data_IF_224800713999
#
_entry.id   IF_224800713999
#
_cell.length_a   1.000
_cell.length_b   1.000
_cell.length_c   1.000
_cell.angle_alpha   90.00
_cell.angle_beta   90.00
_cell.angle_gamma   90.00
#
_symmetry.space_group_name_H-M   'P 1'
#
loop_
_entity.id
_entity.type
_entity.pdbx_description
1 polymer ?
#
# COMPACT_ATOMS: atom_id res chain seq x y z
N UNK A 1 -10.62 -13.93 1.13
CA UNK A 1 -9.98 -15.15 2.83
C UNK A 1 -9.45 -16.05 2.76
N UNK A 2 -10.14 -16.63 1.95
CA UNK A 2 -9.80 -18.31 2.33
C UNK A 2 -8.38 -19.11 2.20
N UNK A 3 -7.66 -18.58 1.05
CA UNK A 3 -6.47 -19.21 0.73
C UNK A 3 -5.12 -18.72 1.35
N UNK A 4 -5.71 -17.48 2.37
CA UNK A 4 -4.33 -17.30 3.46
C UNK A 4 -4.52 -17.48 4.63
N UNK A 5 -5.72 -18.40 5.43
CA UNK A 5 -6.05 -19.49 6.36
C UNK A 5 -5.55 -20.48 6.18
N UNK A 6 -5.54 -20.92 5.08
CA UNK A 6 -5.11 -22.34 4.31
C UNK A 6 -3.64 -22.48 4.83
N UNK A 7 -2.86 -21.41 4.08
CA UNK A 7 -1.39 -21.31 4.57
C UNK A 7 -0.92 -21.49 5.71
N UNK A 8 -1.67 -20.34 6.67
CA UNK A 8 -1.24 -20.13 7.91
C UNK A 8 -1.29 -21.49 8.50
N UNK A 9 -2.59 -22.34 8.88
CA UNK A 9 -2.87 -23.60 9.18
C UNK A 9 -2.08 -24.04 8.94
N UNK A 10 -1.35 -24.61 7.80
CA UNK A 10 -0.80 -25.65 6.87
C UNK A 10 1.00 -25.15 7.58
N UNK A 11 1.29 -23.74 7.79
CA UNK A 11 2.84 -23.55 8.38
C UNK A 11 2.34 -23.95 9.95
N UNK A 12 1.09 -24.11 10.55
CA UNK A 12 1.12 -23.75 12.32
C UNK A 12 1.16 -25.28 12.55
N UNK A 13 0.49 -26.32 11.63
CA UNK A 13 0.48 -27.46 11.81
C UNK A 13 1.88 -28.10 11.43
N UNK A 14 2.53 -27.54 10.60
CA UNK A 14 4.31 -27.82 10.40
C UNK A 14 4.76 -27.76 12.16
N UNK A 15 4.68 -26.43 12.33
CA UNK A 15 5.69 -26.00 13.26
C UNK A 15 5.00 -26.96 14.80
N UNK A 16 3.63 -27.36 15.03
CA UNK A 16 3.08 -28.09 15.86
C UNK A 16 3.99 -29.37 15.98
N UNK A 17 3.86 -30.19 14.84
CA UNK A 17 4.69 -31.72 14.11
C UNK A 17 6.00 -31.44 14.87
N UNK A 18 7.04 -30.74 14.80
CA UNK A 18 8.41 -30.42 14.81
C UNK A 18 8.32 -30.19 16.46
N UNK A 19 7.52 -29.04 17.30
CA UNK A 19 7.30 -29.19 18.60
C UNK A 19 6.87 -30.52 19.53
N UNK A 20 6.51 -31.12 19.02
CA UNK A 20 5.90 -32.88 19.39
C UNK A 20 7.07 -33.34 19.29
N UNK A 21 8.15 -33.57 17.89
CA UNK A 21 8.63 -34.54 17.62
C UNK A 21 9.99 -33.85 18.56
N UNK A 22 10.08 -32.55 19.11
CA UNK A 22 11.67 -32.29 20.00
C UNK A 22 12.55 -31.43 19.58
N UNK A 23 11.71 -31.25 17.66
CA UNK A 23 12.95 -30.83 17.32
C UNK A 23 13.22 -29.79 17.47
N UNK A 24 14.68 -29.43 17.77
CA UNK A 24 15.02 -27.69 18.21
C UNK A 24 14.87 -26.77 16.43
N UNK A 25 14.29 -25.65 16.47
CA UNK A 25 14.32 -24.88 15.58
C UNK A 25 14.28 -23.56 15.57
N UNK A 26 15.56 -23.02 15.27
CA UNK A 26 16.03 -21.61 15.04
C UNK A 26 15.06 -20.76 13.99
N UNK A 27 15.32 -19.53 14.59
CA UNK A 27 14.47 -18.64 13.36
C UNK A 27 14.88 -18.57 12.36
N UNK A 28 16.15 -18.94 11.66
CA UNK A 28 16.84 -19.10 10.45
C UNK A 28 16.24 -20.50 9.83
N UNK A 29 15.93 -21.53 10.37
CA UNK A 29 14.89 -22.69 9.65
C UNK A 29 13.54 -22.70 9.54
N UNK A 30 13.04 -21.62 10.34
CA UNK A 30 11.37 -21.41 10.46
C UNK A 30 11.38 -20.50 9.55
N UNK A 31 12.26 -19.59 9.04
CA UNK A 31 12.42 -19.20 7.58
C UNK A 31 12.33 -20.13 6.32
N UNK A 32 13.48 -20.81 6.59
CA UNK A 32 13.64 -21.47 5.20
C UNK A 32 12.35 -22.56 4.71
N UNK A 33 11.66 -23.19 6.02
CA UNK A 33 10.59 -24.04 5.38
C UNK A 33 9.53 -22.87 5.58
N UNK A 34 9.33 -22.04 6.24
CA UNK A 34 8.02 -20.82 5.11
C UNK A 34 8.40 -20.93 4.10
N UNK A 35 9.22 -20.76 3.05
CA UNK A 35 9.84 -20.44 1.99
C UNK A 35 9.91 -21.64 0.96
N UNK A 36 9.84 -22.98 2.01
CA UNK A 36 9.67 -24.44 1.28
C UNK A 36 8.13 -24.59 0.79
N UNK A 37 7.06 -24.16 2.14
CA UNK A 37 6.16 -24.09 2.05
C UNK A 37 5.28 -23.22 0.97
N UNK A 38 5.96 -22.16 1.10
CA UNK A 38 5.14 -20.89 -0.12
C UNK A 38 5.67 -21.02 -1.74
N UNK A 39 6.66 -22.00 -1.92
CA UNK A 39 6.89 -22.40 -3.15
C UNK A 39 6.22 -23.71 -3.58
N UNK A 40 5.93 -24.75 -2.78
CA UNK A 40 5.07 -26.00 -2.80
C UNK A 40 3.96 -25.83 -2.75
N UNK A 41 3.01 -24.41 -2.31
CA UNK A 41 1.65 -23.70 -2.62
C UNK A 41 1.98 -23.31 -3.58
N UNK A 42 2.83 -22.99 -5.06
CA UNK A 42 2.93 -22.00 -6.34
C UNK A 42 2.95 -20.73 -5.98
N UNK A 43 3.37 -20.21 -4.90
CA UNK A 43 3.56 -18.99 -4.71
C UNK A 43 5.43 -18.50 -4.88
N UNK A 44 5.28 -17.57 -5.74
CA UNK A 44 6.73 -17.16 -5.76
C UNK A 44 7.37 -16.54 -4.65
N UNK A 45 8.28 -16.65 -4.30
CA UNK A 45 9.37 -16.15 -3.31
C UNK A 45 9.87 -14.72 -3.62
N UNK A 46 9.11 -13.74 -2.98
CA UNK A 46 9.72 -12.04 -2.81
C UNK A 46 11.24 -12.18 -2.48
N UNK A 47 12.11 -12.72 -3.83
CA UNK A 47 13.44 -12.75 -3.88
C UNK A 47 13.94 -10.84 -3.82
N UNK A 48 13.34 -10.73 -3.89
CA UNK A 48 13.96 -8.89 -3.94
C UNK A 48 13.05 -7.58 -3.49
N UNK A 49 11.91 -8.17 -2.69
CA UNK A 49 10.80 -7.64 -1.49
C UNK A 49 12.13 -6.55 -0.85
N UNK A 50 11.91 -4.79 -1.69
CA UNK A 50 12.54 -3.78 -1.30
C UNK A 50 13.12 -3.06 -2.43
N UNK A 51 13.84 -3.31 -3.39
CA UNK A 51 14.14 -2.46 -4.33
C UNK A 51 13.13 -2.47 -5.51
N UNK A 52 11.89 -3.28 -5.84
CA UNK A 52 10.89 -3.36 -6.16
C UNK A 52 9.95 -2.05 -5.78
N UNK A 53 9.72 -2.93 -4.91
CA UNK A 53 8.70 -2.30 -3.92
C UNK A 53 8.76 -0.64 -3.87
N UNK A 54 9.88 -0.41 -3.16
CA UNK A 54 10.28 0.68 -2.88
C UNK A 54 10.09 2.21 -4.68
N UNK A 55 10.75 1.22 -5.59
CA UNK A 55 10.50 2.45 -6.43
C UNK A 55 9.11 2.34 -7.05
N UNK A 56 8.32 1.19 -6.92
CA UNK A 56 6.78 1.24 -7.14
C UNK A 56 6.16 2.14 -6.20
N UNK A 57 6.39 2.23 -5.03
CA UNK A 57 5.94 2.85 -4.36
C UNK A 57 6.33 4.86 -4.59
N UNK A 58 7.59 5.00 -4.76
CA UNK A 58 7.74 6.46 -5.49
C UNK A 58 6.92 6.65 -6.66
N UNK A 59 7.02 6.02 -7.67
CA UNK A 59 6.50 6.11 -8.67
C UNK A 59 4.66 6.26 -8.03
N UNK A 60 4.20 5.56 -7.95
CA UNK A 60 2.61 5.52 -7.26
C UNK A 60 2.38 6.54 -6.26
N UNK A 61 3.19 6.54 -5.67
CA UNK A 61 3.18 8.17 -4.61
C UNK A 61 2.79 9.18 -5.58
N UNK A 62 3.90 9.58 -6.90
CA UNK A 62 4.32 10.74 -7.37
C UNK A 62 2.80 10.65 -8.51
N UNK A 63 2.56 9.57 -9.67
CA UNK A 63 1.13 9.39 -9.74
C UNK A 63 -0.01 10.04 -8.92
N UNK A 64 -0.39 9.88 -7.86
CA UNK A 64 -1.24 10.02 -7.22
C UNK A 64 -1.26 11.83 -6.75
N UNK A 65 0.24 12.12 -6.07
CA UNK A 65 0.43 13.64 -5.64
C UNK A 65 0.26 14.30 -7.20
N UNK A 66 0.51 13.94 -8.40
CA UNK A 66 0.23 14.85 -9.43
C UNK A 66 -0.93 15.11 -10.02
N UNK A 67 -1.95 13.67 -9.80
CA UNK A 67 -3.79 14.16 -9.75
C UNK A 67 -4.12 14.75 -8.50
N UNK A 68 -3.82 15.06 -7.51
CA UNK A 68 -4.02 15.64 -6.32
C UNK A 68 -3.74 17.15 -6.42
N UNK A 69 -2.50 17.68 -7.47
CA UNK A 69 -2.05 18.45 -7.90
C UNK A 69 -2.63 19.18 -8.66
N UNK A 70 -3.29 18.89 -9.31
CA UNK A 70 -4.15 18.77 -10.79
C UNK A 70 -5.59 19.67 -10.25
N UNK A 71 -6.14 18.68 -9.05
CA UNK A 71 -7.10 18.63 -8.51
C UNK A 71 -7.16 19.87 -7.58
N UNK A 72 -6.41 20.57 -7.11
CA UNK A 72 -6.18 21.41 -5.74
C UNK A 72 -6.00 23.08 -7.29
N UNK A 73 -5.26 22.51 -8.33
CA UNK A 73 -5.28 24.04 -9.24
C UNK A 73 -6.31 24.01 -9.89
N UNK A 74 -7.29 23.23 -10.11
CA UNK A 74 -9.25 23.63 -11.07
C UNK A 74 -9.79 23.99 -9.17
N UNK A 75 -9.49 23.68 -8.59
CA UNK A 75 -10.26 24.33 -7.45
C UNK A 75 -9.77 25.54 -6.90
N UNK A 76 -8.41 26.07 -6.91
CA UNK A 76 -8.16 27.31 -6.38
C UNK A 76 -8.51 27.97 -8.00
N UNK A 77 -8.40 27.83 -9.29
CA UNK A 77 -8.83 28.50 -10.25
C UNK A 77 -10.76 28.99 -9.74
N UNK A 78 -11.42 28.30 -9.70
CA UNK A 78 -12.68 27.95 -9.22
C UNK A 78 -12.84 29.22 -8.21
N UNK A 79 -12.01 29.13 -6.84
CA UNK A 79 -12.06 29.79 -5.72
C UNK A 79 -11.62 31.36 -5.75
N UNK A 80 -10.21 31.42 -7.06
CA UNK A 80 -10.52 33.01 -7.16
C UNK A 80 -11.16 33.82 -8.22
N UNK A 81 -12.18 32.95 -9.04
CA UNK A 81 -13.36 33.13 -9.55
C UNK A 81 -14.55 33.78 -9.22
N UNK A 82 -14.50 33.38 -7.55
CA UNK A 82 -15.53 33.62 -7.43
C UNK A 82 -15.49 34.52 -6.43
N UNK A 83 -14.43 34.68 -5.70
CA UNK A 83 -13.53 36.16 -4.98
C UNK A 83 -13.74 37.52 -6.14
N UNK A 84 -13.31 36.90 -7.27
CA UNK A 84 -13.36 38.23 -8.38
C UNK A 84 -14.82 38.63 -8.63
N UNK A 85 -15.42 37.54 -8.92
CA UNK A 85 -17.11 38.45 -9.13
C UNK A 85 -18.10 38.76 -7.97
N UNK A 86 -17.55 38.32 -6.56
CA UNK A 86 -18.26 38.62 -5.08
C UNK A 86 -17.31 40.17 -5.25
N UNK A 87 -16.30 40.66 -5.76
CA UNK A 87 -15.92 41.94 -5.48
C UNK A 87 -16.37 42.93 -6.60
N UNK A 88 -16.36 42.66 -7.57
CA UNK A 88 -17.24 43.08 -8.96
C UNK A 88 -18.48 43.50 -8.53
N UNK A 89 -19.45 42.56 -7.56
CA UNK A 89 -20.74 43.11 -7.12
C UNK A 89 -20.84 43.84 -6.30
N UNK A 90 -19.43 43.89 -5.24
CA UNK A 90 -19.71 45.36 -3.84
C UNK A 90 -19.18 46.00 -4.83
N UNK A 91 -18.41 46.41 -5.48
CA UNK A 91 -18.12 47.99 -6.24
C UNK A 91 -19.33 48.13 -7.11
N UNK A 92 -20.08 47.75 -7.50
CA UNK A 92 -20.80 47.94 -8.15
C UNK A 92 -22.12 48.28 -7.10
N UNK A 93 -22.23 47.88 -6.37
CA UNK A 93 -23.60 48.30 -5.40
C UNK A 93 -23.09 49.58 -4.35
N UNK A 94 -21.80 49.56 -4.17
CA UNK A 94 -21.05 50.38 -3.54
C UNK A 94 -20.89 52.12 -4.70
N UNK A 95 -21.52 51.99 -5.44
CA UNK A 95 -21.46 53.37 -7.07
C UNK A 95 -23.01 53.58 -7.40
N UNK A 96 -24.00 52.86 -6.85
CA UNK A 96 -25.19 53.26 -6.27
C UNK A 96 -25.49 54.21 -5.20
#
# INVERSE_FOLDING_TARGET
>A
MKLLGLLVEQYLAFAETMAQQHIPMYMKDWIARLDIILKLNGRELLTHAGKISHQLALKKSGEEYEKFKNRQKAIEKATSLKELEEDILKLKKSKS
#
